data_IF_353395189301
#
_entry.id   IF_353395189301
#
_cell.length_a   1.000
_cell.length_b   1.000
_cell.length_c   1.000
_cell.angle_alpha   90.00
_cell.angle_beta   90.00
_cell.angle_gamma   90.00
#
_symmetry.space_group_name_H-M   'P 1'
#
loop_
_entity.id
_entity.type
_entity.pdbx_description
1 polymer ?
#
# COMPACT_ATOMS: atom_id res chain seq x y z
N UNK A 1 17.95 6.35 18.12
CA UNK A 1 16.90 6.76 16.22
C UNK A 1 15.53 6.55 16.79
N UNK A 2 14.98 7.74 17.29
CA UNK A 2 13.49 7.81 17.34
C UNK A 2 12.86 8.22 16.82
N UNK A 3 13.56 9.14 15.89
CA UNK A 3 13.10 9.72 14.74
C UNK A 3 13.02 8.52 13.88
N UNK A 4 14.00 7.91 13.13
CA UNK A 4 13.51 7.08 11.92
C UNK A 4 12.41 6.20 12.37
N UNK A 5 12.46 5.52 13.26
CA UNK A 5 11.06 4.50 13.96
C UNK A 5 9.78 5.28 14.01
N UNK A 6 9.82 6.68 14.71
CA UNK A 6 8.23 7.45 14.26
C UNK A 6 7.70 7.32 12.72
N UNK A 7 9.27 7.95 11.89
CA UNK A 7 8.67 8.58 10.74
C UNK A 7 8.27 6.91 9.93
N UNK A 8 9.04 6.02 10.16
CA UNK A 8 7.98 4.38 9.59
C UNK A 8 6.72 3.98 10.21
N UNK A 9 6.58 4.53 11.29
CA UNK A 9 4.86 4.23 11.86
C UNK A 9 4.00 5.35 11.52
N UNK A 10 4.35 6.28 11.50
CA UNK A 10 3.61 7.43 10.93
C UNK A 10 3.36 6.96 9.49
N UNK A 11 4.16 7.03 8.43
CA UNK A 11 4.15 6.68 7.31
C UNK A 11 3.17 4.84 7.22
N UNK A 12 3.21 3.82 8.30
CA UNK A 12 2.15 2.71 8.34
C UNK A 12 0.84 3.19 8.79
N UNK A 13 0.39 3.84 9.38
CA UNK A 13 -0.63 4.57 9.66
C UNK A 13 -1.11 5.70 8.85
N UNK A 14 -0.36 6.09 7.71
CA UNK A 14 -1.00 6.76 6.44
C UNK A 14 -1.34 5.92 5.83
N UNK A 15 -0.62 4.65 5.16
CA UNK A 15 -1.21 3.85 4.30
C UNK A 15 -2.31 3.51 5.22
N UNK A 16 -2.91 2.95 6.32
CA UNK A 16 -3.98 2.43 7.23
C UNK A 16 -4.96 3.37 7.08
N UNK A 17 -4.70 4.84 6.61
CA UNK A 17 -6.24 5.48 6.93
C UNK A 17 -6.55 5.61 5.38
N UNK A 18 -5.17 5.17 4.36
CA UNK A 18 -5.77 5.22 2.69
C UNK A 18 -6.36 3.68 2.21
N UNK A 19 -6.47 2.62 3.20
CA UNK A 19 -7.01 1.75 3.41
C UNK A 19 -8.31 1.17 3.78
N UNK A 20 -8.46 2.31 4.21
CA UNK A 20 -9.94 2.81 4.87
C UNK A 20 -11.07 3.49 4.19
N UNK A 21 -10.06 4.28 3.46
CA UNK A 21 -10.83 5.26 2.39
C UNK A 21 -10.87 4.16 1.19
N UNK A 22 -10.02 2.98 0.59
CA UNK A 22 -10.36 2.65 -0.40
C UNK A 22 -11.66 2.25 0.15
N UNK A 23 -11.70 0.59 0.93
CA UNK A 23 -12.21 0.38 1.73
C UNK A 23 -13.79 0.64 1.99
N UNK A 24 -13.96 1.49 2.36
CA UNK A 24 -15.15 2.49 1.92
C UNK A 24 -15.49 3.54 0.82
N UNK A 25 -14.56 3.03 0.06
CA UNK A 25 -14.88 3.90 -1.46
C UNK A 25 -15.69 3.34 -2.49
N UNK A 26 -17.06 4.23 -3.12
CA UNK A 26 -17.67 3.73 -3.91
C UNK A 26 -17.31 3.98 -5.51
N UNK A 27 -16.20 4.65 -5.56
CA UNK A 27 -15.29 5.35 -7.05
C UNK A 27 -14.11 4.18 -6.56
N UNK A 28 -14.05 3.47 -8.54
CA UNK A 28 -12.53 3.03 -8.57
C UNK A 28 -11.67 3.55 -8.07
N UNK A 29 -10.84 3.05 -7.25
CA UNK A 29 -9.50 3.51 -6.58
C UNK A 29 -8.36 3.07 -7.43
N UNK A 30 -7.06 3.86 -7.24
CA UNK A 30 -5.80 3.50 -7.92
C UNK A 30 -4.72 3.47 -6.76
N UNK A 31 -3.22 3.00 -6.72
CA UNK A 31 -2.53 2.77 -6.16
C UNK A 31 -2.00 4.21 -6.58
N UNK A 32 -1.75 4.20 -7.80
CA UNK A 32 -0.42 5.32 -8.90
C UNK A 32 -1.03 6.30 -8.16
N UNK A 33 -0.09 7.53 -7.90
CA UNK A 33 -0.79 8.92 -7.87
C UNK A 33 -1.12 9.61 -8.58
N UNK A 34 -0.08 9.62 -10.20
CA UNK A 34 -0.75 10.08 -11.61
C UNK A 34 -1.16 9.53 -12.52
N UNK A 35 -2.15 8.29 -12.06
CA UNK A 35 -2.85 8.09 -13.26
C UNK A 35 -4.43 7.69 -12.72
N UNK A 36 -5.18 8.14 -13.49
CA UNK A 36 -6.82 7.94 -13.55
C UNK A 36 -6.91 6.60 -12.91
N UNK A 37 -7.60 6.21 -11.92
CA UNK A 37 -7.89 4.64 -11.73
C UNK A 37 -9.05 4.25 -12.76
N UNK A 38 -9.34 2.73 -13.19
CA UNK A 38 -9.73 2.53 -14.07
C UNK A 38 -11.37 2.98 -14.59
N UNK A 39 -11.69 3.10 -15.30
CA UNK A 39 -13.38 3.58 -15.68
C UNK A 39 -14.05 2.38 -14.88
N UNK A 40 -15.61 3.03 -14.06
CA UNK A 40 -16.42 2.29 -13.59
C UNK A 40 -16.71 1.19 -14.15
N UNK A 41 -16.77 1.03 -15.50
CA UNK A 41 -17.49 0.34 -16.35
C UNK A 41 -16.64 -0.80 -17.15
N UNK A 42 -14.97 -0.37 -16.75
CA UNK A 42 -13.89 -1.47 -16.73
C UNK A 42 -13.58 -2.16 -15.76
N UNK A 43 -14.41 -2.10 -14.68
CA UNK A 43 -13.97 -2.55 -13.66
C UNK A 43 -15.62 -3.76 -13.54
N UNK A 44 -15.06 -5.46 -13.34
CA UNK A 44 -16.50 -6.36 -13.38
C UNK A 44 -17.34 -5.49 -11.36
N UNK A 45 -16.69 -5.53 -10.61
CA UNK A 45 -16.80 -4.98 -9.19
C UNK A 45 -16.22 -4.30 -8.75
N UNK A 46 -17.02 -2.93 -8.83
CA UNK A 46 -15.80 -1.86 -7.84
C UNK A 46 -15.35 -1.92 -6.79
N UNK A 47 -16.85 -2.84 -5.64
CA UNK A 47 -16.54 -3.41 -4.21
C UNK A 47 -15.33 -3.99 -4.20
N UNK A 48 -15.94 -4.77 -4.56
CA UNK A 48 -14.58 -6.47 -4.73
C UNK A 48 -13.39 -5.68 -5.42
N UNK A 49 -12.91 -4.85 -6.14
CA UNK A 49 -11.80 -4.36 -6.79
C UNK A 49 -11.11 -3.52 -5.67
N UNK A 50 -11.80 -2.16 -4.62
CA UNK A 50 -11.63 -1.47 -3.81
C UNK A 50 -11.78 -2.40 -2.58
N UNK A 51 -12.10 -3.05 -2.20
CA UNK A 51 -11.54 -4.34 -1.11
C UNK A 51 -10.51 -5.10 -1.44
N UNK A 52 -9.85 -5.64 -2.53
CA UNK A 52 -9.07 -6.16 -2.47
C UNK A 52 -7.22 -5.16 -2.42
N UNK A 53 -7.84 -4.11 -2.89
CA UNK A 53 -6.65 -2.95 -3.26
C UNK A 53 -6.53 -2.33 -1.67
N UNK A 54 -7.77 -2.23 -1.08
CA UNK A 54 -7.67 -1.73 0.60
C UNK A 54 -6.55 -3.12 1.41
N UNK A 55 -7.19 -4.14 1.21
CA UNK A 55 -6.54 -5.19 1.91
C UNK A 55 -4.60 -5.11 1.49
N UNK A 56 -4.36 -4.66 -0.15
CA UNK A 56 -3.14 -4.35 -0.05
C UNK A 56 -2.25 -3.18 0.53
N UNK A 57 -3.19 -2.38 0.83
CA UNK A 57 -2.34 -0.91 1.40
C UNK A 57 -2.24 -1.35 2.95
N UNK A 58 -3.15 -2.01 3.58
CA UNK A 58 -3.25 -2.48 4.65
C UNK A 58 -2.17 -3.31 4.86
N UNK A 59 -1.58 -4.09 4.70
CA UNK A 59 -0.78 -4.96 4.47
C UNK A 59 0.51 -4.49 4.49
N UNK A 60 0.68 -3.48 3.44
CA UNK A 60 1.39 -2.46 3.28
C UNK A 60 1.91 -1.37 4.64
N UNK A 61 1.07 -0.74 5.37
CA UNK A 61 1.00 -0.48 6.62
C UNK A 61 1.68 -1.05 7.57
N UNK A 62 1.11 -1.86 7.69
CA UNK A 62 1.37 -3.01 9.22
C UNK A 62 2.73 -3.13 8.83
N UNK A 63 3.41 -3.54 7.35
CA UNK A 63 4.70 -3.76 7.41
C UNK A 63 5.58 -2.34 7.72
N UNK A 64 5.36 -1.49 7.65
CA UNK A 64 5.82 -0.17 7.83
C UNK A 64 6.11 0.23 9.35
N UNK A 65 5.23 -0.20 10.04
CA UNK A 65 4.53 -0.67 11.48
C UNK A 65 5.93 -1.09 11.87
N UNK A 66 5.48 -2.39 11.46
CA UNK A 66 6.44 -3.45 12.30
C UNK A 66 7.93 -3.06 12.06
N UNK A 67 8.33 -2.47 11.03
CA UNK A 67 9.64 -1.95 10.69
C UNK A 67 10.11 -0.94 11.63
N UNK A 68 9.56 0.03 12.14
CA UNK A 68 9.46 0.79 12.44
C UNK A 68 10.02 0.40 14.33
N UNK A 69 9.16 -0.61 14.50
CA UNK A 69 9.41 -1.38 15.76
C UNK A 69 10.33 -1.85 16.03
N UNK A 70 10.82 -2.51 15.01
CA UNK A 70 12.60 -3.17 14.57
C UNK A 70 13.10 -2.41 14.19
N UNK A 71 13.16 -1.13 13.90
CA UNK A 71 14.74 -0.64 13.85
C UNK A 71 15.42 0.05 15.36
N UNK A 72 16.66 -0.64 15.42
CA UNK A 72 17.18 -0.44 16.63
C UNK A 72 18.79 0.24 16.44
N UNK A 73 19.36 0.20 15.00
CA UNK A 73 20.75 0.73 15.06
C UNK A 73 20.46 1.33 13.21
N UNK A 74 21.16 2.26 12.83
CA UNK A 74 21.36 2.83 11.79
C UNK A 74 21.99 1.70 10.95
N UNK A 75 22.46 0.94 11.04
CA UNK A 75 22.87 -0.43 9.80
C UNK A 75 21.10 -1.02 9.66
N UNK A 76 20.95 -1.46 10.46
CA UNK A 76 19.24 -1.86 10.90
C UNK A 76 18.01 -1.59 9.77
N UNK A 77 18.18 0.31 10.13
CA UNK A 77 17.78 1.01 9.06
C UNK A 77 18.01 1.21 7.91
N UNK A 78 19.01 1.30 7.49
CA UNK A 78 19.43 1.14 6.03
C UNK A 78 18.83 0.12 5.53
N UNK A 79 19.25 -1.29 6.15
CA UNK A 79 18.84 -2.59 5.15
C UNK A 79 17.06 -2.69 5.00
N UNK A 80 16.26 -1.98 6.30
CA UNK A 80 14.65 -1.86 6.25
C UNK A 80 14.14 -0.85 4.93
N UNK A 81 14.65 0.22 5.18
CA UNK A 81 14.33 1.41 4.24
C UNK A 81 15.11 1.51 2.96
N UNK A 82 15.94 0.52 2.51
CA UNK A 82 16.06 0.04 1.25
C UNK A 82 15.69 -0.94 0.77
N UNK A 83 14.76 -1.97 1.29
CA UNK A 83 14.29 -3.07 1.05
C UNK A 83 12.83 -2.74 1.19
N UNK A 84 12.38 -1.94 1.43
CA UNK A 84 10.62 -1.55 2.02
C UNK A 84 10.09 -0.47 1.04
N UNK A 85 10.99 0.70 1.32
CA UNK A 85 10.62 1.50 0.59
C UNK A 85 10.58 1.55 -1.35
N UNK A 86 12.21 1.16 -1.76
CA UNK A 86 12.36 1.41 -3.49
C UNK A 86 11.73 -0.12 -3.54
N UNK A 87 11.95 -1.40 -3.33
CA UNK A 87 11.67 -2.67 -3.98
C UNK A 87 9.71 -2.85 -3.00
N UNK A 88 10.02 -2.86 -1.92
CA UNK A 88 8.80 -2.70 -1.40
C UNK A 88 7.30 -1.87 -2.07
N UNK A 89 7.71 -0.92 -2.71
CA UNK A 89 6.67 -0.32 -3.23
C UNK A 89 6.05 -0.98 -5.04
N UNK A 90 7.99 -1.65 -5.57
CA UNK A 90 7.34 -2.08 -6.88
C UNK A 90 6.63 -3.78 -6.52
N UNK A 91 7.30 -4.50 -5.78
CA UNK A 91 6.40 -5.53 -5.14
C UNK A 91 4.51 -5.21 -4.82
N UNK A 92 4.38 -3.89 -4.16
CA UNK A 92 3.00 -3.75 -4.32
C UNK A 92 2.43 -3.04 -5.59
N UNK A 93 2.67 -2.81 -6.44
CA UNK A 93 2.22 -2.08 -8.18
C UNK A 93 2.57 -3.53 -8.59
N UNK A 94 3.54 -4.73 -8.66
CA UNK A 94 3.62 -5.86 -9.78
C UNK A 94 2.37 -6.51 -8.57
N UNK A 95 1.89 -6.86 -7.80
CA UNK A 95 1.02 -7.54 -6.96
C UNK A 95 -0.34 -7.00 -7.50
N UNK A 96 -0.80 -5.70 -7.61
CA UNK A 96 -1.76 -4.67 -7.81
C UNK A 96 -1.89 -4.87 -9.43
N UNK A 97 -1.33 -4.95 -10.23
CA UNK A 97 -1.48 -5.04 -11.49
C UNK A 97 -1.31 -6.64 -11.75
N UNK A 98 -0.65 -7.50 -11.70
CA UNK A 98 -0.70 -8.74 -11.67
C UNK A 98 -1.98 -9.56 -10.99
N UNK A 99 -2.26 -9.57 -9.81
CA UNK A 99 -3.32 -10.16 -9.22
C UNK A 99 -4.87 -9.50 -9.31
N UNK A 100 -4.54 -8.08 -8.51
CA UNK A 100 -5.94 -7.10 -9.00
C UNK A 100 -6.49 -6.86 -10.23
N UNK A 101 -5.68 -5.54 -10.91
CA UNK A 101 -6.27 -5.04 -12.34
C UNK A 101 -6.60 -6.43 -12.78
N UNK A 102 -5.65 -7.91 -13.22
CA UNK A 102 -6.04 -8.98 -13.97
C UNK A 102 -7.37 -9.92 -13.77
N UNK A 103 -7.79 -9.38 -12.17
CA UNK A 103 -8.91 -10.35 -11.82
C UNK A 103 -10.08 -9.47 -12.00
N UNK A 104 -9.95 -8.47 -11.96
CA UNK A 104 -11.37 -7.43 -11.90
C UNK A 104 -11.30 -6.59 -13.11
N UNK A 105 -10.73 -5.84 -14.03
CA UNK A 105 -10.93 -5.75 -15.03
C UNK A 105 -11.55 -6.71 -15.59
N UNK A 106 -12.26 -6.22 -17.06
CA UNK A 106 -13.05 -6.82 -18.02
C UNK A 106 -12.21 -6.84 -19.07
#
# INVERSE_FOLDING_TARGET
>A
MPLERGAAIIIGFAMICVSIYYYFSKKPVTIYNNSNPPGVDQITNVRSYNHATARLMLVYGVIFIFEGLVITNKLICFFLVVLTVMPGIVVVMAIFESFILKKYLK
#
